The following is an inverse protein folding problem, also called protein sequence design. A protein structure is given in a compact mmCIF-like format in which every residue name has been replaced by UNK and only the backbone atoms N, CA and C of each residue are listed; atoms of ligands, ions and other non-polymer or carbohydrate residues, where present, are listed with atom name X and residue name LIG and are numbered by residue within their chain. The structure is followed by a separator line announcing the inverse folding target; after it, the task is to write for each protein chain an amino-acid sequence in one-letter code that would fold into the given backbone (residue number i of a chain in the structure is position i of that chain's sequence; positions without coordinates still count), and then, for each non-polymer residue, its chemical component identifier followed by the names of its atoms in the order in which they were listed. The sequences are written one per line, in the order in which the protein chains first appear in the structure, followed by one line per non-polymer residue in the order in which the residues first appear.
data_IF_469391350988
#
_entry.id   IF_469391350988
#
_cell.length_a   1.000
_cell.length_b   1.000
_cell.length_c   1.000
_cell.angle_alpha   90.00
_cell.angle_beta   90.00
_cell.angle_gamma   90.00
#
_symmetry.space_group_name_H-M   'P 1'
#
loop_
_entity.id
_entity.type
_entity.pdbx_description
1 polymer ?
#
# COMPACT_ATOMS: atom_id res chain seq x y z
N UNK A 1 0.97 23.68 15.32
CA UNK A 1 2.09 23.00 14.99
C UNK A 1 1.95 22.93 13.08
N UNK A 2 2.96 23.34 12.88
CA UNK A 2 3.40 23.71 11.05
C UNK A 2 3.56 21.89 10.79
N UNK A 3 2.54 21.55 9.93
CA UNK A 3 3.13 20.22 8.96
C UNK A 3 3.73 20.09 7.97
N UNK A 4 4.44 19.44 8.58
CA UNK A 4 5.71 18.87 7.49
C UNK A 4 4.87 17.74 6.40
N UNK A 5 5.06 17.64 5.52
CA UNK A 5 4.80 16.89 4.31
C UNK A 5 6.18 16.00 3.83
N UNK A 6 5.71 14.87 3.59
CA UNK A 6 6.65 13.74 3.63
C UNK A 6 6.32 13.23 2.15
N UNK A 7 7.35 13.33 0.89
CA UNK A 7 7.24 12.70 -0.58
C UNK A 7 7.58 11.63 -0.57
N UNK A 8 6.85 10.92 -0.97
CA UNK A 8 7.26 9.37 -0.89
C UNK A 8 7.86 9.13 -2.28
N UNK A 9 8.25 7.79 -2.20
CA UNK A 9 8.60 7.54 -3.52
C UNK A 9 7.61 6.68 -4.21
N UNK A 10 7.46 6.57 -5.49
CA UNK A 10 6.68 5.85 -6.68
C UNK A 10 6.71 4.08 -6.20
N UNK A 11 5.64 4.04 -5.64
CA UNK A 11 5.18 2.17 -5.84
C UNK A 11 5.95 1.11 -6.90
N UNK A 12 5.97 -0.23 -6.61
CA UNK A 12 6.30 -1.02 -7.27
C UNK A 12 5.19 -1.98 -8.46
N UNK A 13 5.16 -1.30 -9.56
CA UNK A 13 3.73 -2.30 -10.47
C UNK A 13 3.85 -4.08 -10.37
N UNK A 14 5.27 -3.94 -10.19
CA UNK A 14 5.65 -5.34 -10.86
C UNK A 14 6.38 -6.25 -9.56
N UNK A 15 5.50 -7.01 -8.91
CA UNK A 15 6.01 -7.86 -7.82
C UNK A 15 7.02 -9.46 -8.02
N UNK A 16 7.54 -9.84 -6.88
CA UNK A 16 8.00 -10.62 -7.46
C UNK A 16 7.32 -11.55 -6.82
N UNK A 17 6.36 -11.70 -5.85
CA UNK A 17 5.43 -12.88 -5.98
C UNK A 17 4.19 -13.08 -6.25
N UNK A 18 3.42 -13.87 -6.58
CA UNK A 18 2.72 -13.84 -6.87
C UNK A 18 1.57 -13.73 -6.41
N UNK A 19 0.14 -13.55 -6.77
CA UNK A 19 -1.23 -13.30 -5.50
C UNK A 19 -1.22 -14.58 -4.74
N UNK A 20 -1.28 -15.69 -5.82
CA UNK A 20 -1.60 -16.92 -4.96
C UNK A 20 -0.53 -16.98 -3.78
N UNK A 21 0.66 -17.42 -4.35
CA UNK A 21 1.30 -17.60 -3.36
C UNK A 21 1.41 -16.44 -1.86
N UNK A 22 1.21 -15.11 -1.86
CA UNK A 22 0.73 -13.89 -0.98
C UNK A 22 -0.65 -14.97 -0.31
N UNK A 23 -1.58 -15.25 -0.61
CA UNK A 23 -3.05 -15.00 -0.25
C UNK A 23 -2.36 -16.71 0.40
N UNK A 24 -1.30 -17.99 0.07
CA UNK A 24 -1.18 -18.81 1.00
C UNK A 24 -0.17 -18.15 2.23
N UNK A 25 0.14 -17.42 1.79
CA UNK A 25 1.52 -17.31 2.95
C UNK A 25 1.05 -16.34 4.27
N UNK A 26 -0.21 -15.56 3.61
CA UNK A 26 -1.02 -14.59 4.56
C UNK A 26 -1.08 -14.77 6.19
N UNK A 27 -0.29 -14.67 6.71
CA UNK A 27 -0.59 -14.93 8.76
C UNK A 27 -0.95 -13.86 9.19
N UNK A 28 -1.75 -13.45 10.61
CA UNK A 28 -1.47 -13.05 11.55
C UNK A 28 -0.17 -12.28 12.21
N UNK A 29 0.31 -11.66 12.24
CA UNK A 29 1.66 -11.22 12.89
C UNK A 29 1.55 -10.23 14.35
N UNK A 30 1.91 -11.05 15.19
CA UNK A 30 1.57 -9.60 16.38
C UNK A 30 3.41 -9.74 16.85
N UNK A 31 4.46 -9.77 16.69
CA UNK A 31 5.81 -9.27 16.95
C UNK A 31 6.80 -8.49 15.78
N UNK A 32 6.89 -7.47 15.88
CA UNK A 32 7.83 -7.19 14.99
C UNK A 32 9.26 -6.62 15.67
N UNK A 33 9.81 -5.90 14.39
CA UNK A 33 10.96 -5.71 14.98
C UNK A 33 10.78 -3.57 15.16
N UNK A 34 12.47 -3.84 15.85
CA UNK A 34 12.37 -2.69 15.91
C UNK A 34 12.78 -1.56 15.08
N UNK A 35 13.43 -1.78 13.54
CA UNK A 35 13.43 -1.04 12.69
C UNK A 35 12.12 -0.58 11.80
N UNK A 36 12.18 1.02 11.55
CA UNK A 36 10.77 1.32 11.34
C UNK A 36 11.28 0.52 9.94
N UNK A 37 10.29 0.83 9.43
CA UNK A 37 9.73 0.82 7.57
C UNK A 37 10.42 1.70 6.98
N UNK A 38 11.40 1.74 5.69
CA UNK A 38 11.31 3.14 4.81
C UNK A 38 10.59 3.25 4.14
N UNK A 39 10.79 4.73 3.52
CA UNK A 39 9.75 5.34 2.77
C UNK A 39 9.17 4.08 1.54
N UNK A 40 10.06 3.01 1.15
CA UNK A 40 9.61 3.02 -0.34
C UNK A 40 8.68 1.73 -0.05
N UNK A 41 9.09 1.10 1.09
CA UNK A 41 8.53 0.10 2.10
C UNK A 41 6.53 0.84 2.75
N UNK A 42 7.35 1.91 2.90
CA UNK A 42 5.61 2.89 3.69
C UNK A 42 4.89 2.80 2.56
N UNK A 43 5.42 3.48 1.69
CA UNK A 43 4.96 3.66 -0.05
C UNK A 43 4.11 3.01 -0.54
N UNK A 44 4.59 1.67 -0.90
CA UNK A 44 4.20 0.83 -1.56
C UNK A 44 2.91 -0.05 -0.81
N UNK A 45 2.95 -0.11 0.75
CA UNK A 45 1.97 -0.34 1.56
C UNK A 45 0.79 0.63 1.55
N UNK A 46 0.52 1.85 1.56
CA UNK A 46 -0.58 2.74 1.43
C UNK A 46 -0.78 2.60 -0.06
N UNK A 47 0.14 2.34 -1.31
CA UNK A 47 -0.60 2.33 -2.17
C UNK A 47 -1.26 0.77 -2.59
N UNK A 48 -0.96 -0.05 -2.22
CA UNK A 48 -1.17 -1.61 -2.00
C UNK A 48 -2.96 -1.57 -2.05
N UNK A 49 -2.84 -0.74 -0.22
CA UNK A 49 -3.80 -0.56 0.25
C UNK A 49 -5.28 0.24 -0.39
N UNK A 50 -4.60 1.27 -0.91
CA UNK A 50 -5.48 3.13 -1.10
C UNK A 50 -4.94 3.52 -2.35
N UNK A 51 -4.15 3.26 -3.08
CA UNK A 51 -3.57 3.78 -4.10
C UNK A 51 -4.31 4.23 -4.96
N UNK A 52 -3.98 4.96 -6.16
CA UNK A 52 -4.74 4.84 -7.29
C UNK A 52 -4.01 4.30 -8.54
N UNK A 53 -5.26 3.26 -9.36
CA UNK A 53 -4.62 2.55 -10.31
C UNK A 53 -5.52 2.73 -11.73
N UNK A 54 -6.32 4.05 -11.98
CA UNK A 54 -6.49 4.02 -13.11
C UNK A 54 -6.98 5.68 -13.31
N UNK A 55 -7.13 6.24 -14.12
CA UNK A 55 -7.53 7.70 -14.67
C UNK A 55 -8.44 8.41 -14.33
N UNK A 56 -9.52 7.98 -13.05
CA UNK A 56 -10.59 8.29 -12.96
C UNK A 56 -10.49 8.23 -10.91
N UNK A 57 -9.31 8.34 -10.55
CA UNK A 57 -8.70 8.35 -9.37
C UNK A 57 -9.13 6.97 -8.40
N UNK A 58 -9.62 6.20 -9.43
CA UNK A 58 -9.91 4.62 -8.49
C UNK A 58 -9.07 4.00 -7.93
N UNK A 59 -9.07 3.49 -6.94
CA UNK A 59 -8.16 2.65 -5.61
C UNK A 59 -8.08 1.64 -6.02
N UNK A 60 -7.05 1.20 -5.48
CA UNK A 60 -6.77 -0.59 -5.86
C UNK A 60 -7.77 -0.84 -4.62
N UNK A 61 -8.70 -0.63 -3.92
CA UNK A 61 -9.70 -1.37 -3.15
C UNK A 61 -10.85 -0.77 -3.58
N UNK A 62 -11.63 -1.57 -3.81
CA UNK A 62 -13.28 -0.88 -4.25
C UNK A 62 -13.84 -0.17 -3.28
N UNK A 63 -14.71 0.68 -3.65
CA UNK A 63 -15.76 1.43 -2.34
C UNK A 63 -17.20 1.23 -3.00
N UNK A 64 -18.16 0.87 -2.24
CA UNK A 64 -19.15 0.80 -2.70
C UNK A 64 -19.91 2.48 -3.36
N UNK A 65 -20.45 2.40 -4.40
CA UNK A 65 -20.82 3.38 -4.73
C UNK A 65 -20.00 4.38 -5.83
N UNK A 66 -18.08 3.91 -5.07
CA UNK A 66 -17.46 5.03 -5.61
C UNK A 66 -17.16 5.74 -4.52
N UNK A 67 -17.30 5.94 -3.61
CA UNK A 67 -17.58 7.22 -2.91
C UNK A 67 -16.28 7.40 -2.04
N UNK A 68 -15.49 6.69 -1.75
CA UNK A 68 -13.99 6.73 -1.48
C UNK A 68 -13.14 6.37 -2.38
N UNK A 69 -12.99 7.84 -2.60
CA UNK A 69 -12.10 8.50 -4.17
C UNK A 69 -10.67 8.27 -3.82
#
# INVERSE_FOLDING_TARGET
MRQTIIKLPSPQLKGTVSVEEAILRRRAVRRYRREPLDLSQLSQILWSAQGITGNREFRAAPSAGATYI
#
